data_IF_143345951295
#
_entry.id   IF_143345951295
#
_cell.length_a   1.000
_cell.length_b   1.000
_cell.length_c   1.000
_cell.angle_alpha   90.00
_cell.angle_beta   90.00
_cell.angle_gamma   90.00
#
_symmetry.space_group_name_H-M   'P 1'
#
loop_
_entity.id
_entity.type
_entity.pdbx_description
1 polymer ?
#
# COMPACT_ATOMS: atom_id res chain seq x y z
N UNK A 1 -38.32 -67.11 35.07
CA UNK A 1 -38.38 -65.81 35.55
C UNK A 1 -37.43 -65.45 35.98
N UNK A 2 -37.00 -64.19 35.31
CA UNK A 2 -36.02 -63.32 35.70
C UNK A 2 -36.66 -62.08 36.48
N UNK A 3 -35.84 -62.34 38.13
CA UNK A 3 -36.34 -61.54 39.40
C UNK A 3 -35.95 -59.78 38.62
N UNK A 4 -37.33 -59.04 38.30
CA UNK A 4 -37.09 -57.78 38.06
C UNK A 4 -36.49 -56.67 39.00
N UNK A 5 -36.15 -57.19 40.23
CA UNK A 5 -35.03 -56.90 41.46
C UNK A 5 -33.41 -57.42 40.87
N UNK A 6 -33.12 -58.36 40.36
CA UNK A 6 -31.70 -58.46 40.14
C UNK A 6 -30.99 -57.75 39.55
N UNK A 7 -30.13 -56.65 40.75
CA UNK A 7 -29.20 -55.67 40.16
C UNK A 7 -27.74 -55.98 39.70
N UNK A 8 -27.82 -57.29 39.71
CA UNK A 8 -26.38 -58.08 39.03
C UNK A 8 -26.12 -57.86 37.63
N UNK A 9 -27.36 -57.39 37.08
CA UNK A 9 -27.30 -57.10 35.48
C UNK A 9 -26.49 -55.40 35.36
N UNK A 10 -26.72 -54.23 36.48
CA UNK A 10 -26.51 -53.36 36.12
C UNK A 10 -24.56 -52.95 35.88
N UNK A 11 -24.72 -52.91 34.70
CA UNK A 11 -23.53 -52.27 34.48
C UNK A 11 -22.89 -51.16 35.26
N UNK A 12 -21.84 -51.32 35.55
CA UNK A 12 -21.77 -49.81 36.25
C UNK A 12 -20.73 -48.52 35.51
N UNK A 13 -21.02 -47.19 35.73
CA UNK A 13 -20.68 -46.39 34.34
C UNK A 13 -19.63 -46.55 34.38
N UNK A 14 -18.88 -46.54 33.31
CA UNK A 14 -17.81 -46.54 33.13
C UNK A 14 -17.55 -45.04 32.49
N UNK A 15 -16.88 -44.34 33.48
CA UNK A 15 -16.33 -42.66 33.37
C UNK A 15 -15.26 -42.72 32.30
N UNK A 16 -15.42 -42.28 31.02
CA UNK A 16 -14.44 -42.53 30.21
C UNK A 16 -13.25 -40.89 30.84
N UNK A 17 -12.12 -41.65 31.05
CA UNK A 17 -10.71 -40.92 31.33
C UNK A 17 -10.79 -39.75 30.82
N UNK A 18 -10.34 -38.59 31.77
CA UNK A 18 -10.09 -36.86 31.24
C UNK A 18 -9.09 -37.14 30.12
N UNK A 19 -9.74 -36.28 29.49
CA UNK A 19 -8.96 -35.93 28.04
C UNK A 19 -8.15 -34.80 28.14
N UNK A 20 -6.41 -35.57 28.35
CA UNK A 20 -5.65 -34.75 27.95
C UNK A 20 -5.51 -33.27 27.09
N UNK A 21 -5.85 -32.53 28.04
CA UNK A 21 -5.23 -31.00 27.14
C UNK A 21 -3.68 -30.83 26.45
N UNK A 22 -3.23 -32.41 26.54
CA UNK A 22 -1.73 -31.80 26.23
C UNK A 22 -1.49 -33.14 26.03
N UNK A 23 -0.86 -33.73 24.49
CA UNK A 23 -0.66 -32.78 23.70
C UNK A 23 -1.53 -32.34 22.49
N UNK A 24 -2.20 -31.47 21.86
CA UNK A 24 -2.95 -30.48 21.26
C UNK A 24 -3.24 -31.61 20.37
N UNK A 25 -4.52 -31.74 19.69
CA UNK A 25 -4.63 -32.33 18.50
C UNK A 25 -4.22 -32.06 17.25
N UNK A 26 -3.70 -33.27 16.39
CA UNK A 26 -2.82 -32.44 15.40
C UNK A 26 -3.49 -31.38 14.47
N UNK A 27 -4.52 -30.89 14.36
CA UNK A 27 -5.49 -29.98 13.85
C UNK A 27 -5.32 -28.45 14.18
N UNK A 28 -5.00 -28.75 15.26
CA UNK A 28 -4.01 -26.78 16.23
C UNK A 28 -2.66 -26.54 15.74
N UNK A 29 -2.01 -27.50 14.79
CA UNK A 29 -1.11 -27.37 14.26
C UNK A 29 -1.40 -26.68 12.92
N UNK A 30 -2.11 -27.27 12.18
CA UNK A 30 -2.76 -27.03 11.00
C UNK A 30 -3.06 -25.32 11.12
N UNK A 31 -4.19 -24.89 11.97
CA UNK A 31 -4.05 -24.35 12.53
C UNK A 31 -3.52 -22.81 12.56
N UNK A 32 -2.60 -23.11 13.99
CA UNK A 32 -1.22 -22.06 13.43
C UNK A 32 -0.22 -22.02 12.85
N UNK A 33 -0.09 -22.72 11.89
CA UNK A 33 0.73 -22.66 10.67
C UNK A 33 -0.05 -21.85 9.94
N UNK A 34 -1.40 -21.92 9.62
CA UNK A 34 -2.06 -20.92 8.84
C UNK A 34 -2.49 -19.46 8.99
N UNK A 35 -2.43 -19.63 10.76
CA UNK A 35 -2.21 -18.36 11.36
C UNK A 35 -1.01 -17.30 11.40
N UNK A 36 0.11 -18.42 11.47
CA UNK A 36 1.31 -17.61 11.10
C UNK A 36 1.79 -17.83 9.30
N UNK A 37 1.49 -17.88 8.33
CA UNK A 37 1.50 -17.84 7.34
C UNK A 37 0.49 -16.79 6.83
N UNK A 38 -0.84 -16.11 7.16
CA UNK A 38 -1.89 -15.19 7.11
C UNK A 38 -0.76 -13.74 7.83
N UNK A 39 -0.84 -13.83 9.15
CA UNK A 39 0.45 -13.20 9.87
C UNK A 39 1.48 -12.42 8.87
N UNK A 40 2.29 -13.80 8.37
CA UNK A 40 3.62 -13.18 7.19
C UNK A 40 3.21 -12.49 6.10
N UNK A 41 2.38 -12.64 5.15
CA UNK A 41 1.64 -12.03 4.27
C UNK A 41 0.94 -10.44 4.72
N UNK A 42 0.34 -10.64 5.56
CA UNK A 42 -0.35 -9.43 6.26
C UNK A 42 1.05 -8.44 6.03
N UNK A 43 1.92 -9.00 6.71
CA UNK A 43 2.99 -7.96 7.48
C UNK A 43 3.72 -7.85 5.99
N UNK A 44 3.84 -8.58 5.36
CA UNK A 44 4.88 -8.35 3.89
C UNK A 44 4.04 -7.07 3.26
N UNK A 45 2.59 -7.66 3.04
CA UNK A 45 2.09 -5.99 2.27
C UNK A 45 1.75 -5.27 2.95
N UNK A 46 1.86 -4.95 4.51
CA UNK A 46 2.23 -3.71 5.32
C UNK A 46 3.04 -3.15 5.03
N UNK A 47 4.62 -3.86 4.87
CA UNK A 47 5.60 -3.64 4.83
C UNK A 47 5.95 -2.95 3.57
N UNK A 48 5.84 -3.76 2.48
CA UNK A 48 5.41 -3.14 0.86
C UNK A 48 5.01 -1.81 1.03
N UNK A 49 3.83 -1.67 1.58
CA UNK A 49 2.54 -0.29 1.71
C UNK A 49 3.67 0.75 2.28
N UNK A 50 4.22 0.56 3.34
CA UNK A 50 4.93 1.37 4.19
C UNK A 50 5.84 2.04 2.86
N UNK A 51 6.98 1.01 2.95
CA UNK A 51 7.82 1.04 1.79
C UNK A 51 7.57 1.76 0.13
N UNK A 52 6.51 1.28 -0.01
CA UNK A 52 5.96 2.35 -1.44
C UNK A 52 4.96 3.94 -0.52
N UNK A 53 4.93 4.10 0.53
CA UNK A 53 4.24 5.74 0.86
C UNK A 53 5.79 6.43 1.34
N UNK A 54 6.58 5.73 1.53
CA UNK A 54 8.16 6.37 2.43
C UNK A 54 8.44 7.48 0.86
N UNK A 55 8.59 7.18 0.17
CA UNK A 55 9.05 8.22 -1.17
C UNK A 55 7.91 9.24 -1.48
N UNK A 56 6.45 9.12 -1.05
CA UNK A 56 5.98 10.07 -1.28
C UNK A 56 5.70 10.98 -0.55
N UNK A 57 6.08 10.65 0.96
CA UNK A 57 6.42 11.46 2.18
C UNK A 57 7.55 12.18 1.94
N UNK A 58 8.67 11.69 1.60
CA UNK A 58 9.69 12.00 1.21
C UNK A 58 9.64 13.54 0.05
N UNK A 59 9.07 12.92 -1.25
CA UNK A 59 9.03 13.96 -2.05
C UNK A 59 8.11 15.33 -1.73
N UNK A 60 6.89 14.89 -0.68
CA UNK A 60 6.18 16.24 -0.16
C UNK A 60 7.32 16.82 0.74
N UNK A 61 7.97 16.40 1.19
CA UNK A 61 8.65 17.45 2.17
C UNK A 61 9.77 18.07 1.39
N UNK A 62 10.51 17.39 0.37
CA UNK A 62 11.37 18.17 -0.63
C UNK A 62 10.47 19.38 -1.41
N UNK A 63 9.32 18.91 -1.56
CA UNK A 63 7.99 20.24 -2.57
C UNK A 63 7.98 21.63 -1.37
N UNK A 64 8.45 21.42 0.08
CA UNK A 64 8.20 21.99 1.17
C UNK A 64 9.16 23.25 1.08
N UNK A 65 10.40 23.12 0.52
CA UNK A 65 11.29 23.74 0.33
C UNK A 65 11.98 23.81 -1.03
N UNK A 66 11.77 23.79 -2.29
CA UNK A 66 12.09 23.60 -2.86
C UNK A 66 11.71 24.54 -4.11
N UNK A 67 12.84 25.73 -4.83
CA UNK A 67 12.32 26.44 -6.06
C UNK A 67 11.50 26.17 -7.02
N UNK A 68 10.85 26.85 -7.58
CA UNK A 68 9.88 26.40 -8.95
C UNK A 68 10.16 26.16 -9.39
N UNK A 69 11.58 26.18 -10.02
CA UNK A 69 12.29 25.46 -10.97
C UNK A 69 12.76 23.92 -10.60
N UNK A 70 13.05 23.21 -9.95
CA UNK A 70 13.45 22.55 -9.78
C UNK A 70 12.04 21.49 -8.91
N UNK A 71 10.34 21.92 -9.47
CA UNK A 71 9.32 21.03 -8.87
C UNK A 71 9.15 19.98 -9.85
N UNK A 72 10.10 20.30 -11.32
CA UNK A 72 9.64 19.06 -12.51
C UNK A 72 10.40 18.02 -11.93
N UNK A 73 11.90 18.53 -11.56
CA UNK A 73 12.59 17.46 -10.92
C UNK A 73 12.62 16.45 -9.85
N UNK A 74 11.63 17.40 -8.92
CA UNK A 74 11.01 15.87 -7.68
C UNK A 74 9.99 15.50 -8.08
N UNK A 75 9.24 15.65 -8.98
CA UNK A 75 7.98 14.88 -9.81
C UNK A 75 8.53 13.72 -10.53
N UNK A 76 9.42 14.06 -11.53
CA UNK A 76 10.35 13.48 -12.22
C UNK A 76 10.84 11.76 -11.47
N UNK A 77 11.57 12.43 -10.65
CA UNK A 77 12.25 11.72 -9.85
C UNK A 77 10.91 10.52 -8.99
N UNK A 78 10.16 11.33 -8.35
CA UNK A 78 9.04 10.24 -7.79
C UNK A 78 8.52 9.89 -8.67
N UNK A 79 8.44 9.99 -10.11
CA UNK A 79 7.81 9.34 -11.29
C UNK A 79 8.66 7.59 -11.63
N UNK A 80 10.09 8.04 -11.51
CA UNK A 80 11.29 7.15 -11.73
C UNK A 80 10.83 6.04 -10.76
N UNK A 81 10.87 6.50 -9.10
CA UNK A 81 10.61 5.09 -8.47
C UNK A 81 9.60 4.76 -8.75
N UNK A 82 8.01 4.81 -9.13
CA UNK A 82 7.18 4.81 -9.18
C UNK A 82 6.89 3.74 -10.22
N UNK A 83 7.29 4.19 -11.57
CA UNK A 83 7.38 3.72 -12.92
C UNK A 83 8.44 2.95 -13.77
N UNK A 84 8.60 2.06 -14.24
CA UNK A 84 10.05 1.71 -15.47
C UNK A 84 10.57 2.95 -15.90
N UNK A 85 11.56 3.15 -15.54
CA UNK A 85 12.62 4.04 -16.04
C UNK A 85 12.82 4.28 -17.67
N UNK A 86 12.46 3.58 -18.55
CA UNK A 86 11.89 3.55 -19.75
C UNK A 86 10.33 4.46 -20.27
N UNK A 87 9.39 4.48 -19.43
CA UNK A 87 8.72 4.94 -19.89
C UNK A 87 8.27 6.05 -19.68
N UNK A 88 9.21 7.20 -18.48
CA UNK A 88 9.42 8.49 -17.92
C UNK A 88 10.59 9.19 -18.20
N UNK A 89 11.58 8.13 -18.63
CA UNK A 89 13.25 9.36 -18.71
C UNK A 89 13.30 9.63 -19.94
N UNK A 90 12.24 9.61 -20.65
CA UNK A 90 11.81 10.05 -22.29
C UNK A 90 11.50 11.35 -22.51
N UNK A 91 10.13 11.42 -21.48
CA UNK A 91 8.80 12.11 -21.44
C UNK A 91 9.51 13.29 -21.32
N UNK A 92 9.31 15.04 -22.02
CA UNK A 92 9.09 15.99 -21.67
C UNK A 92 8.31 16.97 -22.25
N UNK A 93 8.55 18.08 -21.61
CA UNK A 93 7.02 19.37 -22.33
C UNK A 93 5.79 18.70 -22.31
N UNK A 94 5.12 18.57 -23.11
CA UNK A 94 3.49 18.41 -23.15
C UNK A 94 3.44 16.81 -22.56
N UNK A 95 4.11 15.97 -23.51
CA UNK A 95 4.08 14.17 -23.16
C UNK A 95 4.57 14.09 -21.22
N UNK A 96 5.28 14.89 -20.92
CA UNK A 96 5.38 15.12 -19.64
C UNK A 96 4.07 15.24 -18.51
N UNK A 97 3.63 16.57 -19.15
CA UNK A 97 2.10 16.96 -17.86
C UNK A 97 0.91 16.18 -18.42
N UNK A 98 0.68 15.53 -19.51
CA UNK A 98 0.19 14.53 -20.10
C UNK A 98 0.27 13.08 -19.36
N UNK A 99 1.41 13.19 -19.36
CA UNK A 99 1.95 11.53 -18.12
C UNK A 99 1.68 11.88 -16.92
N UNK A 100 1.96 12.95 -16.36
CA UNK A 100 1.60 13.65 -15.27
C UNK A 100 -0.34 13.45 -14.66
N UNK A 101 -1.03 14.00 -15.85
CA UNK A 101 -2.39 13.81 -15.78
C UNK A 101 -3.04 12.70 -15.77
N UNK A 102 -2.66 11.87 -16.50
CA UNK A 102 -2.78 10.40 -16.65
C UNK A 102 -2.71 9.79 -15.23
N UNK A 103 -1.61 9.36 -14.91
CA UNK A 103 -1.15 8.77 -14.12
C UNK A 103 -1.96 8.89 -12.44
N UNK A 104 -2.49 10.40 -12.30
CA UNK A 104 -3.09 10.77 -11.64
C UNK A 104 -4.45 10.68 -11.39
N UNK A 105 -5.06 10.74 -12.84
CA UNK A 105 -6.67 11.07 -12.93
C UNK A 105 -6.94 12.34 -13.11
N UNK A 106 -6.47 13.22 -12.81
CA UNK A 106 -6.01 14.91 -12.79
C UNK A 106 -6.27 15.05 -14.30
N UNK A 107 -6.49 16.66 -14.47
CA UNK A 107 -6.04 17.55 -15.75
C UNK A 107 -4.94 18.33 -15.08
N UNK A 108 -4.90 18.45 -14.28
CA UNK A 108 -4.20 19.98 -13.69
C UNK A 108 -2.80 20.54 -14.01
N UNK A 109 -2.27 19.57 -14.82
CA UNK A 109 -0.97 19.84 -15.83
C UNK A 109 -1.26 20.20 -17.49
N UNK A 110 -2.38 19.60 -17.85
CA UNK A 110 -2.46 20.04 -19.24
C UNK A 110 -3.15 21.25 -19.15
N UNK A 111 -4.64 21.60 -18.25
CA UNK A 111 -5.57 22.45 -18.79
C UNK A 111 -5.69 23.20 -17.11
N UNK A 112 -5.72 22.50 -15.99
CA UNK A 112 -5.00 23.34 -14.98
C UNK A 112 -4.02 24.66 -14.46
N UNK A 113 -4.46 24.86 -12.96
CA UNK A 113 -2.60 25.34 -12.67
C UNK A 113 -1.62 25.20 -12.60
N UNK A 114 -1.71 23.92 -13.35
CA UNK A 114 -0.21 23.07 -12.79
C UNK A 114 0.58 23.12 -14.78
N UNK A 115 0.00 24.29 -15.55
CA UNK A 115 0.31 24.12 -16.87
C UNK A 115 1.49 24.54 -16.89
N UNK A 116 2.00 25.63 -15.92
CA UNK A 116 3.41 26.42 -16.00
C UNK A 116 4.49 26.05 -15.45
N UNK A 117 4.46 24.57 -15.33
CA UNK A 117 5.42 23.89 -14.75
C UNK A 117 6.64 24.11 -15.26
N UNK A 118 6.33 24.00 -17.03
CA UNK A 118 7.49 24.00 -18.35
C UNK A 118 7.95 25.09 -17.88
N UNK A 119 7.36 26.09 -17.98
CA UNK A 119 8.06 27.94 -17.88
C UNK A 119 8.43 27.93 -16.66
N UNK A 120 8.29 27.24 -15.58
CA UNK A 120 9.18 27.45 -14.53
C UNK A 120 10.50 26.48 -14.42
N UNK A 121 10.18 25.64 -14.86
CA UNK A 121 11.68 25.07 -15.10
C UNK A 121 12.45 25.67 -16.03
N UNK A 122 12.33 26.36 -16.94
CA UNK A 122 13.24 27.21 -17.76
C UNK A 122 13.31 28.78 -17.15
N UNK A 123 12.85 28.94 -16.12
CA UNK A 123 13.44 30.10 -15.35
C UNK A 123 12.10 31.41 -15.90
N UNK A 124 11.10 30.43 -16.40
CA UNK A 124 10.16 31.95 -16.73
C UNK A 124 9.18 31.90 -15.53
N UNK A 125 8.10 32.73 -15.90
CA UNK A 125 6.52 32.90 -15.06
C UNK A 125 5.73 32.35 -15.21
N UNK A 126 5.28 32.11 -13.63
CA UNK A 126 3.68 31.17 -14.13
C UNK A 126 3.11 30.89 -12.44
N UNK A 127 2.20 30.62 -12.49
CA UNK A 127 1.67 30.51 -11.16
C UNK A 127 2.75 29.21 -10.30
N UNK A 128 3.82 29.48 -9.26
CA UNK A 128 3.91 28.75 -8.96
C UNK A 128 3.27 28.39 -7.31
N UNK A 129 2.35 28.87 -6.74
CA UNK A 129 1.22 28.44 -6.03
C UNK A 129 0.32 27.41 -6.16
N UNK A 130 0.00 27.37 -7.78
CA UNK A 130 -1.05 26.78 -8.66
C UNK A 130 -0.24 25.23 -9.05
N UNK A 131 0.93 25.34 -9.24
CA UNK A 131 1.72 23.98 -9.82
C UNK A 131 2.37 23.63 -8.65
N UNK A 132 2.96 23.96 -7.34
CA UNK A 132 3.06 23.40 -5.52
C UNK A 132 1.97 22.44 -6.08
N UNK A 133 0.43 23.19 -5.54
CA UNK A 133 -0.63 22.53 -5.27
C UNK A 133 -0.68 21.08 -5.84
N UNK A 134 -0.98 21.28 -7.49
CA UNK A 134 -0.92 20.58 -8.20
C UNK A 134 -0.65 19.15 -8.13
N UNK A 135 1.39 19.82 -8.04
CA UNK A 135 2.37 18.79 -7.98
C UNK A 135 2.12 17.81 -6.69
N UNK A 136 1.62 18.41 -5.33
CA UNK A 136 1.12 17.77 -4.02
C UNK A 136 0.16 16.92 -4.16
N UNK A 137 -0.80 17.52 -4.94
CA UNK A 137 -2.06 16.53 -5.50
C UNK A 137 -1.73 15.00 -5.93
N UNK A 138 -0.74 15.77 -7.24
CA UNK A 138 -0.49 14.32 -7.89
C UNK A 138 0.35 13.00 -6.81
N UNK A 139 1.16 13.88 -6.34
CA UNK A 139 1.94 12.82 -5.56
C UNK A 139 0.93 12.38 -4.67
N UNK A 140 0.01 12.69 -3.99
CA UNK A 140 -1.16 12.08 -3.70
C UNK A 140 -1.89 11.02 -3.78
N UNK A 141 -2.46 11.09 -5.14
CA UNK A 141 -3.11 10.58 -6.30
C UNK A 141 -3.08 9.66 -7.31
N UNK A 142 -1.45 9.98 -7.53
CA UNK A 142 -0.78 9.04 -8.60
C UNK A 142 -0.77 6.97 -8.04
N UNK A 143 -1.05 6.53 -9.34
CA UNK A 143 -1.10 5.16 -8.84
C UNK A 143 -0.20 4.36 -9.72
N UNK A 144 0.80 3.71 -9.64
CA UNK A 144 1.32 2.47 -10.66
C UNK A 144 0.46 1.45 -10.55
#
# INVERSE_FOLDING_TARGET
MSDPADLSNLKDIVVPPEVPLWPPAPGWWILAAGCVAAGAILIAVAVDRYHRNAYRRQALLELEGVEARDISAVLKRAALVAWPRAEVASLTGEEWRAFLDRSARMDAFTRGTGRDLEALTFGGRGDVPGVLAAAKSWIRRHRC
#
